data_IF_201993432991
#
_entry.id   IF_201993432991
#
_cell.length_a   1.000
_cell.length_b   1.000
_cell.length_c   1.000
_cell.angle_alpha   90.00
_cell.angle_beta   90.00
_cell.angle_gamma   90.00
#
_symmetry.space_group_name_H-M   'P 1'
#
loop_
_entity.id
_entity.type
_entity.pdbx_description
1 polymer ?
#
# COMPACT_ATOMS: atom_id res chain seq x y z
N UNK A 1 23.00 2.62 10.49
CA UNK A 1 21.98 2.96 11.13
C UNK A 1 20.60 3.10 10.73
N UNK A 2 20.73 3.97 9.06
CA UNK A 2 19.41 4.31 8.51
C UNK A 2 18.57 2.97 8.03
N UNK A 3 19.00 2.30 7.75
CA UNK A 3 18.95 1.69 7.13
C UNK A 3 18.27 0.58 7.65
N UNK A 4 18.36 0.07 8.96
CA UNK A 4 18.07 -0.82 10.13
C UNK A 4 16.44 -0.38 10.52
N UNK A 5 16.76 1.11 10.10
CA UNK A 5 15.68 1.94 10.73
C UNK A 5 14.71 2.00 9.84
N UNK A 6 14.65 2.23 8.70
CA UNK A 6 13.69 1.49 7.19
C UNK A 6 13.34 0.45 7.59
N UNK A 7 13.96 -0.61 7.52
CA UNK A 7 13.34 -1.88 7.78
C UNK A 7 12.35 -1.69 8.62
N UNK A 8 12.68 -1.35 10.17
CA UNK A 8 12.23 -1.65 11.29
C UNK A 8 10.23 -0.87 10.97
N UNK A 9 10.23 0.44 10.25
CA UNK A 9 9.18 1.33 9.63
C UNK A 9 8.66 0.76 8.80
N UNK A 10 9.41 -0.01 7.54
CA UNK A 10 8.23 -0.86 6.95
C UNK A 10 7.48 -1.96 7.67
N UNK A 11 8.45 -2.61 8.56
CA UNK A 11 7.82 -3.90 9.55
C UNK A 11 6.53 -3.38 10.02
N UNK A 12 6.88 -2.57 10.47
CA UNK A 12 5.45 -1.67 11.40
C UNK A 12 4.66 -0.86 10.65
N UNK A 13 4.74 -0.29 9.78
CA UNK A 13 4.35 0.67 8.57
C UNK A 13 3.11 -0.79 7.64
N UNK A 14 3.55 -1.48 7.04
CA UNK A 14 2.89 -2.47 5.92
C UNK A 14 1.91 -2.96 6.68
N UNK A 15 2.16 -3.77 7.88
CA UNK A 15 0.87 -4.46 8.54
C UNK A 15 -0.29 -3.31 8.72
N UNK A 16 0.00 -1.97 9.10
CA UNK A 16 -0.90 -1.08 9.63
C UNK A 16 -1.54 -0.22 8.35
N UNK A 17 -1.30 -0.25 7.37
CA UNK A 17 -1.59 -0.06 5.98
C UNK A 17 -2.05 -0.89 5.40
N UNK A 18 -1.69 -2.56 5.30
CA UNK A 18 -2.72 -3.28 5.13
C UNK A 18 -4.25 -3.80 5.49
N UNK A 19 -3.96 -3.18 7.14
CA UNK A 19 -4.94 -3.39 8.13
C UNK A 19 -5.81 -2.02 7.60
N UNK A 20 -5.34 -1.06 7.13
CA UNK A 20 -6.25 -0.10 6.35
C UNK A 20 -6.71 0.08 5.20
N UNK A 21 -6.35 -0.78 4.56
CA UNK A 21 -6.98 -1.39 3.20
C UNK A 21 -8.29 -2.34 2.70
N UNK A 22 -7.88 -2.89 3.99
CA UNK A 22 -9.17 -3.62 4.80
C UNK A 22 -10.44 -3.05 5.13
N UNK A 23 -10.40 -1.63 5.46
CA UNK A 23 -11.26 -0.92 5.86
C UNK A 23 -12.80 -0.94 5.09
N UNK A 24 -13.75 -1.14 5.74
CA UNK A 24 -15.00 -1.07 4.97
C UNK A 24 -15.22 0.36 4.06
N UNK A 25 -14.26 1.72 4.27
CA UNK A 25 -14.36 2.62 3.26
C UNK A 25 -13.68 2.29 2.14
N UNK A 26 -12.10 1.57 2.41
CA UNK A 26 -11.13 1.22 1.34
C UNK A 26 -12.39 0.30 -0.12
N UNK A 27 -13.22 -0.81 1.11
CA UNK A 27 -13.93 -1.65 0.09
C UNK A 27 -15.33 -0.90 -0.81
N UNK A 28 -16.25 0.40 0.06
CA UNK A 28 -17.14 0.96 -0.36
C UNK A 28 -16.20 1.66 -1.70
N UNK A 29 -15.34 2.43 -1.53
CA UNK A 29 -14.16 3.25 -3.13
C UNK A 29 -13.96 2.17 -3.86
N UNK A 30 -13.24 0.90 -3.62
CA UNK A 30 -13.26 -0.37 -4.48
C UNK A 30 -14.84 -0.88 -5.11
N UNK A 31 -15.40 -0.98 -4.67
CA UNK A 31 -17.04 -1.33 -5.28
C UNK A 31 -17.45 -0.14 -6.40
N UNK A 32 -17.12 1.17 -5.46
CA UNK A 32 -17.50 2.24 -6.71
C UNK A 32 -16.41 2.01 -7.90
N UNK A 33 -15.26 2.24 -7.93
CA UNK A 33 -14.38 2.13 -9.00
C UNK A 33 -15.12 0.69 -10.21
N UNK A 34 -15.32 -0.83 -9.04
CA UNK A 34 -15.44 -1.88 -10.17
C UNK A 34 -17.15 -1.43 -10.62
N UNK A 35 -18.01 -0.63 -10.06
CA UNK A 35 -18.97 -0.18 -10.67
C UNK A 35 -18.52 0.88 -11.55
N UNK A 36 -17.61 1.53 -11.54
CA UNK A 36 -17.56 2.50 -12.78
C UNK A 36 -16.76 2.04 -14.01
N UNK A 37 -15.72 1.11 -13.58
CA UNK A 37 -15.26 -0.27 -15.11
C UNK A 37 -16.62 -0.86 -15.61
N UNK A 38 -17.28 -1.21 -14.85
CA UNK A 38 -18.52 -2.19 -15.67
C UNK A 38 -19.10 -1.28 -16.43
N UNK A 39 -19.30 0.40 -16.01
CA UNK A 39 -20.22 0.93 -17.17
C UNK A 39 -19.15 1.19 -18.12
N UNK A 40 -18.06 0.85 -18.69
CA UNK A 40 -17.32 0.94 -19.70
C UNK A 40 -16.06 2.27 -19.10
N UNK A 41 -15.95 2.68 -18.02
CA UNK A 41 -15.43 4.03 -17.30
C UNK A 41 -14.13 3.43 -16.66
N UNK A 42 -12.80 3.86 -17.22
CA UNK A 42 -12.11 4.16 -16.02
C UNK A 42 -11.05 2.34 -16.10
N UNK A 43 -10.14 2.16 -15.28
CA UNK A 43 -8.96 1.15 -15.45
C UNK A 43 -9.81 0.00 -14.59
N UNK A 44 -9.40 -1.49 -14.86
CA UNK A 44 -10.14 -2.59 -13.66
C UNK A 44 -9.21 -2.05 -12.78
N UNK A 45 -10.14 -2.03 -11.68
CA UNK A 45 -9.34 -1.97 -9.98
C UNK A 45 -9.02 -2.96 -9.73
N UNK A 46 -9.12 -4.75 -10.29
CA UNK A 46 -8.82 -5.94 -9.78
C UNK A 46 -7.58 -5.98 -10.21
N UNK A 47 -6.79 -5.06 -11.68
CA UNK A 47 -5.96 -4.84 -11.73
C UNK A 47 -4.43 -4.34 -11.08
N UNK A 48 -5.21 -3.70 -9.94
CA UNK A 48 -4.39 -2.94 -9.20
C UNK A 48 -3.53 -3.46 -8.58
N UNK A 49 -2.11 -3.51 -8.23
CA UNK A 49 -0.90 -3.96 -7.29
C UNK A 49 -1.64 -4.42 -5.59
N UNK A 50 -2.51 -3.48 -5.14
CA UNK A 50 -2.79 -3.26 -3.92
C UNK A 50 -4.24 -3.00 -3.73
N UNK A 51 -4.85 -3.35 -2.62
CA UNK A 51 -6.29 -3.10 -2.78
C UNK A 51 -6.98 -4.37 -1.85
N UNK A 52 -8.44 -4.09 -1.22
CA UNK A 52 -8.91 -4.70 -0.84
C UNK A 52 -9.10 -6.27 -1.09
N UNK A 53 -9.26 -6.32 -2.01
CA UNK A 53 -9.18 -7.72 -3.21
C UNK A 53 -8.41 -8.55 -2.88
N UNK A 54 -6.99 -7.75 -2.30
CA UNK A 54 -5.70 -8.55 -2.50
C UNK A 54 -5.75 -9.23 -0.72
N UNK A 55 -4.98 -10.28 -0.60
CA UNK A 55 -4.27 -11.10 0.77
C UNK A 55 -3.80 -9.95 1.42
N UNK A 56 -4.64 -9.93 2.71
CA UNK A 56 -3.32 -9.10 3.84
C UNK A 56 -2.00 -8.92 3.59
N UNK A 57 -1.68 -10.37 4.18
CA UNK A 57 -0.11 -10.36 3.14
C UNK A 57 0.78 -9.95 1.83
N UNK A 58 0.10 -9.79 0.82
CA UNK A 58 0.57 -8.87 -0.09
C UNK A 58 0.83 -7.62 -0.18
N UNK A 59 -0.78 -6.87 0.79
CA UNK A 59 -0.59 -5.60 0.91
C UNK A 59 0.63 -5.09 1.84
N UNK A 60 0.60 -6.08 3.24
CA UNK A 60 1.55 -5.78 3.70
C UNK A 60 3.39 -5.67 3.12
N UNK A 61 2.96 -7.00 2.67
CA UNK A 61 4.86 -6.57 1.81
C UNK A 61 4.70 -5.56 0.87
N UNK A 62 3.34 -5.36 -0.29
CA UNK A 62 3.94 -3.71 -1.11
C UNK A 62 4.28 -2.35 -0.26
N UNK A 63 3.07 -2.40 1.11
CA UNK A 63 2.98 -1.35 1.55
C UNK A 63 4.55 -1.29 2.49
N UNK A 64 4.99 -2.53 3.12
CA UNK A 64 6.45 -2.41 3.50
C UNK A 64 7.60 -2.26 2.69
N UNK A 65 7.59 -2.68 1.60
CA UNK A 65 8.54 -2.35 0.54
C UNK A 65 8.30 -0.80 -0.11
N UNK A 66 7.36 -0.36 -0.51
CA UNK A 66 6.83 1.52 -0.78
C UNK A 66 7.60 1.99 0.46
N UNK A 67 7.14 1.82 1.90
CA UNK A 67 7.50 2.74 2.85
C UNK A 67 9.17 2.34 3.05
N UNK A 68 9.70 1.16 3.02
CA UNK A 68 11.32 1.13 2.94
C UNK A 68 12.00 1.70 2.07
N UNK A 69 11.81 1.90 1.14
CA UNK A 69 11.95 2.62 -0.30
C UNK A 69 12.55 3.83 0.19
N UNK A 70 10.82 4.60 0.46
CA UNK A 70 10.82 5.92 0.73
C UNK A 70 11.28 6.31 1.75
N UNK A 71 11.96 5.65 3.05
CA UNK A 71 12.43 6.40 3.89
C UNK A 71 13.99 6.02 3.55
N UNK A 72 14.54 4.78 3.00
CA UNK A 72 15.80 4.55 2.95
C UNK A 72 16.50 5.57 1.46
N UNK A 73 15.33 6.23 0.72
CA UNK A 73 15.68 7.62 -0.28
C UNK A 73 15.87 8.69 0.93
N UNK A 74 14.84 9.02 1.63
CA UNK A 74 14.93 10.46 2.42
C UNK A 74 15.92 10.13 3.82
N UNK A 75 16.57 8.74 3.76
CA UNK A 75 17.57 8.50 4.45
C UNK A 75 19.14 8.96 4.11
N UNK A 76 19.23 9.30 2.97
CA UNK A 76 20.28 9.44 1.84
C UNK A 76 20.41 10.53 1.73
N UNK A 77 18.97 11.51 1.55
CA UNK A 77 18.94 13.05 1.21
C UNK A 77 19.23 13.98 2.86
N UNK A 78 19.10 13.44 3.77
CA UNK A 78 19.82 14.52 5.25
C UNK A 78 21.26 14.06 4.78
N UNK A 79 22.11 15.30 5.09
CA UNK A 79 22.89 15.37 5.22
C UNK A 79 23.15 15.52 6.65
N UNK A 80 24.45 14.90 6.99
CA UNK A 80 24.56 14.85 8.65
C UNK A 80 25.53 16.19 9.05
#
# INVERSE_FOLDING_TARGET
MMIFFAILVGIVAGPLLALATRSPAQRKVFARREEKFRQGNGRDPNRALFGPHKPFWWNALIWGAVFAAIFAMIGQTTPM
#
